data_IF_938711314244
#
_entry.id   IF_938711314244
#
_cell.length_a   1.000
_cell.length_b   1.000
_cell.length_c   1.000
_cell.angle_alpha   90.00
_cell.angle_beta   90.00
_cell.angle_gamma   90.00
#
_symmetry.space_group_name_H-M   'P 1'
#
loop_
_entity.id
_entity.type
_entity.pdbx_description
1 polymer ?
#
# COMPACT_ATOMS: atom_id res chain seq x y z
N UNK A 1 -6.06 -10.91 -11.21
CA UNK A 1 -6.90 -11.85 -12.29
C UNK A 1 -8.40 -11.34 -12.15
N UNK A 2 -9.07 -11.02 -13.21
CA UNK A 2 -10.38 -10.26 -13.72
C UNK A 2 -11.79 -11.34 -13.10
N UNK A 3 -12.63 -11.01 -12.59
CA UNK A 3 -13.67 -12.08 -12.39
C UNK A 3 -14.08 -13.12 -13.56
N UNK A 4 -14.10 -12.26 -14.68
CA UNK A 4 -14.43 -12.71 -16.11
C UNK A 4 -13.64 -13.91 -16.72
N UNK A 5 -11.86 -14.36 -16.03
CA UNK A 5 -11.35 -14.94 -15.90
C UNK A 5 -11.09 -16.26 -14.96
N UNK A 6 -11.65 -15.66 -13.88
CA UNK A 6 -11.74 -16.76 -12.52
C UNK A 6 -12.98 -17.36 -12.53
N UNK A 7 -14.00 -16.92 -12.80
CA UNK A 7 -15.32 -17.95 -12.40
C UNK A 7 -15.64 -17.25 -11.61
N UNK A 8 -14.87 -16.59 -10.15
CA UNK A 8 -15.02 -16.54 -8.78
C UNK A 8 -15.29 -14.78 -8.39
N UNK A 9 -16.21 -14.19 -7.84
CA UNK A 9 -16.11 -12.95 -7.26
C UNK A 9 -15.31 -12.58 -6.31
N UNK A 10 -14.34 -11.54 -6.77
CA UNK A 10 -12.99 -10.81 -6.44
C UNK A 10 -12.59 -10.81 -4.66
N UNK A 11 -13.99 -10.62 -3.96
CA UNK A 11 -14.15 -10.69 -2.66
C UNK A 11 -13.14 -12.12 -2.27
N UNK A 12 -14.02 -13.04 -3.03
CA UNK A 12 -13.64 -14.89 -2.81
C UNK A 12 -12.47 -14.96 -2.92
N UNK A 13 -11.84 -14.49 -4.82
CA UNK A 13 -10.16 -14.79 -5.04
C UNK A 13 -9.60 -13.96 -3.75
N UNK A 14 -9.49 -13.21 -3.69
CA UNK A 14 -8.83 -12.05 -2.73
C UNK A 14 -8.46 -13.01 -1.57
N UNK A 15 -9.77 -13.51 -0.81
CA UNK A 15 -9.59 -14.23 0.13
C UNK A 15 -9.13 -15.20 0.31
N UNK A 16 -9.22 -16.10 -0.51
CA UNK A 16 -8.86 -17.59 -1.22
C UNK A 16 -6.83 -17.32 -1.53
N UNK A 17 -6.88 -16.71 -2.06
CA UNK A 17 -5.27 -16.17 -2.74
C UNK A 17 -4.67 -15.34 -2.11
N UNK A 18 -4.86 -14.36 -1.18
CA UNK A 18 -4.29 -13.77 -0.39
C UNK A 18 -4.53 -13.14 0.80
N UNK A 19 -5.84 -13.23 1.69
CA UNK A 19 -6.49 -12.75 2.99
C UNK A 19 -5.93 -14.18 3.44
N UNK A 20 -6.15 -15.24 3.43
CA UNK A 20 -6.13 -16.32 4.45
C UNK A 20 -4.80 -16.76 4.04
N UNK A 21 -3.83 -16.72 3.39
CA UNK A 21 -2.58 -17.22 3.42
C UNK A 21 -1.06 -15.91 4.28
N UNK A 22 -2.23 -15.16 4.46
CA UNK A 22 -1.69 -13.86 5.10
C UNK A 22 -1.94 -14.06 6.55
N UNK A 23 -2.69 -14.63 6.97
CA UNK A 23 -3.60 -14.96 7.89
C UNK A 23 -4.77 -13.93 8.37
N UNK A 24 -5.42 -12.84 7.28
CA UNK A 24 -5.93 -12.39 7.57
C UNK A 24 -7.75 -12.27 7.52
N UNK A 25 -8.19 -13.06 8.60
CA UNK A 25 -9.60 -13.53 9.25
C UNK A 25 -10.49 -12.29 9.28
N UNK A 26 -10.42 -11.37 9.05
CA UNK A 26 -11.11 -9.85 9.41
C UNK A 26 -11.19 -9.18 8.42
N UNK A 27 -11.92 -9.07 7.41
CA UNK A 27 -12.07 -8.06 6.57
C UNK A 27 -13.31 -7.50 6.38
N UNK A 28 -13.75 -6.55 5.74
CA UNK A 28 -14.76 -5.97 5.47
C UNK A 28 -14.53 -5.41 3.98
N UNK A 29 -15.36 -5.77 2.84
CA UNK A 29 -15.54 -5.05 1.77
C UNK A 29 -16.79 -4.28 1.08
N UNK A 30 -17.32 -3.06 1.18
CA UNK A 30 -18.12 -2.14 0.51
C UNK A 30 -18.55 -2.57 -0.27
N UNK A 31 -19.70 -2.71 -0.90
CA UNK A 31 -20.08 -2.71 -2.26
C UNK A 31 -21.17 -1.67 -3.23
N UNK A 32 -20.69 -1.67 -3.86
CA UNK A 32 -21.67 -0.95 -4.75
C UNK A 32 -22.91 -0.50 -4.58
N UNK A 33 -24.06 0.65 -4.40
CA UNK A 33 -25.06 0.80 -3.83
C UNK A 33 -25.67 0.00 -5.07
N UNK A 34 -26.56 -0.58 -4.49
CA UNK A 34 -28.22 -1.64 -4.72
C UNK A 34 -27.45 -2.54 -5.88
N UNK A 35 -25.92 -2.70 -5.49
CA UNK A 35 -25.39 -4.04 -6.19
C UNK A 35 -24.79 -5.38 -5.38
N UNK A 36 -24.27 -6.24 -5.89
CA UNK A 36 -23.71 -7.31 -4.82
C UNK A 36 -22.58 -7.11 -5.00
N UNK A 37 -21.88 -6.23 -6.12
CA UNK A 37 -20.22 -6.20 -6.66
C UNK A 37 -19.59 -5.41 -5.64
N UNK A 38 -18.36 -5.85 -5.27
CA UNK A 38 -17.56 -5.45 -4.32
C UNK A 38 -17.10 -4.16 -5.37
N UNK A 39 -16.42 -2.89 -4.34
CA UNK A 39 -15.85 -1.92 -4.71
C UNK A 39 -13.96 -2.32 -4.90
N UNK A 40 -14.08 -2.97 -5.79
CA UNK A 40 -12.67 -3.49 -6.27
C UNK A 40 -11.77 -2.09 -5.81
N UNK A 41 -12.23 -0.96 -6.21
CA UNK A 41 -11.19 0.12 -6.41
C UNK A 41 -10.91 0.94 -4.98
N UNK A 42 -12.20 0.74 -4.27
CA UNK A 42 -12.54 1.33 -2.69
C UNK A 42 -13.44 0.69 -1.56
N UNK A 43 -13.01 0.18 -0.71
CA UNK A 43 -13.58 0.27 0.08
C UNK A 43 -13.47 -1.45 1.29
N UNK A 44 -12.01 -1.82 0.51
CA UNK A 44 -11.87 -2.65 1.22
C UNK A 44 -11.31 -2.12 2.51
N UNK A 45 -12.14 -2.52 4.15
CA UNK A 45 -11.47 -2.64 5.22
C UNK A 45 -10.39 -3.49 5.58
N UNK A 46 -9.26 -3.28 6.20
CA UNK A 46 -8.74 -3.79 7.03
C UNK A 46 -8.29 -3.41 7.83
N UNK A 47 -7.50 -4.27 8.90
CA UNK A 47 -6.86 -3.66 10.24
C UNK A 47 -5.64 -3.01 9.96
N UNK A 48 -4.95 -2.41 10.66
CA UNK A 48 -3.63 -1.50 10.16
C UNK A 48 -1.91 -2.58 10.24
N UNK A 49 -2.74 -3.82 10.83
CA UNK A 49 -1.75 -4.83 11.48
C UNK A 49 -2.20 -5.83 10.15
N UNK A 50 -2.72 -5.66 9.48
CA UNK A 50 -3.20 -6.98 8.09
C UNK A 50 -2.54 -6.29 6.96
N UNK A 51 -2.71 -4.66 6.73
CA UNK A 51 -1.65 -4.20 5.55
C UNK A 51 -0.28 -4.27 5.97
N UNK A 52 -0.14 -4.43 6.90
CA UNK A 52 1.20 -4.56 7.36
C UNK A 52 2.04 -5.63 6.66
N UNK A 53 1.19 -6.89 6.99
CA UNK A 53 0.97 -8.12 6.60
C UNK A 53 1.10 -8.48 5.32
N UNK A 54 0.20 -7.08 4.26
CA UNK A 54 0.29 -7.26 2.65
C UNK A 54 1.98 -6.48 2.49
N UNK A 55 2.04 -5.37 3.07
CA UNK A 55 3.11 -4.75 2.70
C UNK A 55 4.36 -5.40 2.63
N UNK A 56 4.20 -6.67 4.08
CA UNK A 56 5.78 -6.79 3.97
C UNK A 56 6.01 -8.22 3.31
N UNK A 57 4.37 -8.71 2.89
CA UNK A 57 4.61 -9.51 1.93
C UNK A 57 5.32 -9.09 0.74
N UNK A 58 4.85 -8.07 0.17
CA UNK A 58 5.53 -6.95 -1.05
C UNK A 58 7.02 -6.75 -0.57
N UNK A 59 7.82 -6.40 0.71
CA UNK A 59 8.64 -6.01 0.74
C UNK A 59 9.95 -7.54 1.03
N UNK A 60 9.11 -8.45 1.43
CA UNK A 60 9.86 -10.03 0.73
C UNK A 60 9.68 -10.79 -0.63
N UNK A 61 8.99 -9.18 -1.16
CA UNK A 61 9.18 -9.96 -2.91
C UNK A 61 8.29 -11.21 -3.10
N UNK A 62 7.43 -10.86 -2.27
CA UNK A 62 6.34 -12.22 -2.87
C UNK A 62 6.26 -12.96 -2.10
N UNK A 63 7.03 -13.66 -0.92
CA UNK A 63 7.34 -14.68 0.02
C UNK A 63 6.86 -14.16 1.03
N UNK A 64 5.85 -15.21 1.78
CA UNK A 64 5.29 -15.57 3.16
C UNK A 64 5.35 -16.56 3.56
N UNK A 65 6.32 -16.88 5.03
CA UNK A 65 6.31 -18.37 5.37
C UNK A 65 6.85 -19.60 4.53
N UNK A 66 7.94 -18.93 3.80
CA UNK A 66 8.66 -20.24 2.95
C UNK A 66 7.59 -20.20 1.64
N UNK A 67 6.66 -20.03 1.14
CA UNK A 67 5.72 -20.21 0.08
C UNK A 67 6.24 -18.84 -0.50
N UNK A 68 6.06 -19.03 -2.57
CA UNK A 68 5.82 -17.96 -2.73
C UNK A 68 4.55 -17.52 -3.07
N UNK A 69 4.03 -16.80 -2.78
CA UNK A 69 2.41 -15.94 -2.84
C UNK A 69 2.05 -15.07 -4.19
N UNK A 70 2.91 -14.35 -4.68
CA UNK A 70 3.18 -13.65 -5.85
C UNK A 70 4.44 -13.63 -6.27
N UNK A 71 4.56 -13.82 -7.87
CA UNK A 71 5.57 -14.05 -7.96
C UNK A 71 6.83 -12.91 -8.23
N UNK A 72 8.19 -13.04 -7.92
CA UNK A 72 8.92 -11.92 -7.28
C UNK A 72 9.28 -11.12 -8.77
N UNK A 73 9.18 -11.43 -9.83
CA UNK A 73 9.49 -10.89 -11.05
C UNK A 73 8.15 -9.56 -11.17
N UNK A 74 6.73 -9.88 -10.54
CA UNK A 74 6.11 -9.09 -10.68
C UNK A 74 6.04 -8.12 -9.39
N UNK A 75 6.57 -8.49 -8.51
CA UNK A 75 6.91 -7.63 -7.28
C UNK A 75 7.38 -6.17 -7.92
N UNK A 76 9.09 -6.71 -8.67
CA UNK A 76 9.92 -6.26 -9.15
C UNK A 76 9.02 -5.04 -10.01
N UNK A 77 8.55 -5.60 -10.66
CA UNK A 77 7.78 -4.59 -12.04
C UNK A 77 6.98 -3.59 -11.82
N UNK A 78 6.47 -4.27 -10.22
CA UNK A 78 4.96 -3.17 -9.85
C UNK A 78 5.67 -2.22 -9.10
N UNK A 79 6.98 -2.20 -9.00
CA UNK A 79 7.50 -1.46 -8.15
C UNK A 79 8.34 -0.07 -8.75
N UNK A 80 7.93 -0.45 -10.45
CA UNK A 80 8.71 0.49 -11.35
C UNK A 80 7.81 1.70 -11.61
N UNK A 81 8.89 2.82 -12.37
CA UNK A 81 7.74 3.50 -12.51
C UNK A 81 7.12 3.24 -13.81
N UNK A 82 5.85 3.44 -14.20
CA UNK A 82 5.27 2.97 -15.77
C UNK A 82 5.24 4.47 -16.41
N UNK A 83 4.66 5.59 -15.54
CA UNK A 83 4.33 6.82 -16.71
C UNK A 83 5.21 7.87 -14.90
N UNK A 84 5.42 8.44 -15.49
CA UNK A 84 6.31 10.35 -14.97
C UNK A 84 4.51 10.73 -15.00
N UNK A 85 4.26 11.29 -13.83
CA UNK A 85 3.48 12.11 -13.19
C UNK A 85 3.76 13.23 -13.74
N UNK A 86 2.52 14.39 -14.16
CA UNK A 86 2.78 15.90 -13.97
C UNK A 86 3.27 16.74 -12.89
N UNK A 87 2.77 16.63 -12.22
CA UNK A 87 3.11 17.28 -10.42
C UNK A 87 4.51 16.40 -9.93
N UNK A 88 5.33 15.74 -10.47
CA UNK A 88 6.63 15.51 -9.95
C UNK A 88 6.14 13.75 -9.65
N UNK A 89 7.13 12.59 -9.63
CA UNK A 89 7.19 11.92 -9.10
C UNK A 89 6.39 10.68 -10.41
N UNK A 90 5.93 9.64 -9.86
CA UNK A 90 5.43 8.50 -11.05
C UNK A 90 4.56 7.51 -10.41
N UNK A 91 3.86 6.75 -11.04
CA UNK A 91 2.95 5.61 -10.79
C UNK A 91 3.28 4.55 -11.53
N UNK A 92 3.01 3.07 -11.04
CA UNK A 92 3.68 1.85 -11.88
C UNK A 92 2.32 1.03 -10.94
N UNK A 93 1.46 0.69 -11.93
CA UNK A 93 1.06 -0.96 -11.29
C UNK A 93 0.02 -0.89 -10.14
N UNK A 94 -0.74 0.57 -9.86
CA UNK A 94 -1.54 0.52 -9.06
C UNK A 94 -0.15 1.15 -7.42
N UNK A 95 0.55 1.47 -7.57
CA UNK A 95 1.96 2.13 -6.39
C UNK A 95 2.27 3.62 -7.35
N UNK A 96 2.11 4.84 -5.75
CA UNK A 96 2.56 6.19 -5.95
C UNK A 96 3.82 5.88 -5.82
N UNK A 97 4.58 7.09 -6.47
CA UNK A 97 5.90 6.76 -6.19
C UNK A 97 6.79 8.29 -5.89
N UNK A 98 7.12 8.87 -4.96
CA UNK A 98 7.93 10.06 -4.84
C UNK A 98 9.23 10.07 -3.87
N UNK A 99 9.62 11.46 -4.15
CA UNK A 99 10.99 11.60 -3.41
C UNK A 99 10.75 12.19 -1.52
N UNK A 100 10.25 11.89 -0.39
CA UNK A 100 10.39 11.90 0.39
C UNK A 100 11.76 13.31 0.78
N UNK A 101 11.55 14.58 0.89
CA UNK A 101 12.85 15.25 1.38
C UNK A 101 12.38 15.14 3.01
N UNK A 102 14.09 15.66 3.70
CA UNK A 102 14.14 15.89 5.10
C UNK A 102 15.72 16.55 5.03
N UNK A 103 15.72 17.60 5.07
CA UNK A 103 16.81 18.80 4.94
C UNK A 103 17.33 18.53 3.21
N UNK A 104 18.54 18.01 3.41
CA UNK A 104 19.72 18.00 2.37
C UNK A 104 19.63 16.04 1.84
N UNK A 105 18.86 15.71 2.89
CA UNK A 105 18.25 14.40 2.10
C UNK A 105 17.14 13.87 1.46
N UNK A 106 17.23 12.91 0.06
CA UNK A 106 16.28 12.97 -0.26
C UNK A 106 15.67 11.18 -0.49
N UNK A 107 14.86 10.72 -0.01
CA UNK A 107 14.46 9.60 0.42
C UNK A 107 13.30 8.97 -0.78
N UNK A 108 13.85 7.94 -1.78
CA UNK A 108 12.72 7.75 -3.07
C UNK A 108 11.92 6.96 -2.25
N UNK A 109 10.49 6.95 -2.02
CA UNK A 109 8.99 6.11 -1.22
C UNK A 109 8.48 5.94 -2.63
N UNK A 110 8.59 4.24 -2.43
CA UNK A 110 6.91 3.39 -2.88
C UNK A 110 5.86 3.25 -2.05
N UNK A 111 4.80 3.61 -2.45
CA UNK A 111 3.44 4.15 -1.69
C UNK A 111 2.15 3.61 -1.77
N UNK A 112 1.33 3.35 -1.37
CA UNK A 112 -0.03 3.45 -1.47
C UNK A 112 -0.96 3.94 -0.92
N UNK A 113 -1.44 4.83 -1.92
CA UNK A 113 -2.74 5.80 -1.52
C UNK A 113 -4.19 5.63 -1.31
N UNK A 114 -4.74 6.00 -0.38
CA UNK A 114 -6.11 5.60 0.04
C UNK A 114 -6.28 7.15 0.24
N UNK A 115 -8.04 7.68 -0.03
CA UNK A 115 -8.60 8.39 0.85
C UNK A 115 -8.59 8.44 2.64
N UNK A 116 -8.85 9.12 2.98
CA UNK A 116 -8.70 9.44 4.44
C UNK A 116 -7.48 9.72 4.93
N UNK A 117 -6.26 9.85 4.18
CA UNK A 117 -4.86 9.83 4.99
C UNK A 117 -3.99 8.65 5.09
N UNK A 118 -4.89 7.47 4.26
CA UNK A 118 -4.36 6.20 5.07
C UNK A 118 -2.97 6.02 3.79
N UNK A 119 -1.99 5.00 4.66
CA UNK A 119 -0.62 5.04 3.89
C UNK A 119 -0.06 3.45 3.84
N UNK A 120 0.16 3.14 2.64
CA UNK A 120 1.63 2.21 2.83
C UNK A 120 3.36 2.62 2.41
N UNK A 121 3.62 3.27 3.29
CA UNK A 121 5.22 3.55 2.61
C UNK A 121 5.98 2.32 2.99
N UNK A 122 6.83 2.28 1.52
CA UNK A 122 7.93 1.51 1.39
C UNK A 122 9.07 2.46 1.44
N UNK A 123 9.99 2.11 2.05
CA UNK A 123 11.52 3.25 2.44
C UNK A 123 12.82 1.73 2.21
N UNK A 124 12.54 1.54 0.84
CA UNK A 124 13.38 0.16 0.67
C UNK A 124 15.41 0.91 1.71
N UNK A 125 14.85 1.66 1.13
CA UNK A 125 16.84 2.32 1.04
C UNK A 125 16.99 2.96 2.49
N UNK A 126 16.26 2.79 3.47
CA UNK A 126 16.08 2.73 4.84
C UNK A 126 15.77 1.53 5.70
N UNK A 127 15.46 0.00 4.98
CA UNK A 127 14.64 -0.50 5.56
C UNK A 127 13.71 -0.66 6.54
N UNK A 128 12.53 0.44 6.24
CA UNK A 128 11.78 0.90 6.70
C UNK A 128 10.42 0.77 6.00
N UNK A 129 8.94 -0.23 6.65
CA UNK A 129 8.13 -0.17 6.19
C UNK A 129 6.60 0.54 6.72
N UNK A 130 6.45 1.30 6.53
CA UNK A 130 5.00 2.22 7.18
C UNK A 130 3.64 1.97 7.05
N UNK A 131 3.05 1.34 7.64
CA UNK A 131 1.55 1.55 7.40
C UNK A 131 0.70 2.99 8.86
N UNK A 132 0.46 3.58 7.61
CA UNK A 132 -0.40 4.70 8.57
C UNK A 132 -2.23 4.91 7.99
N UNK A 133 -2.96 4.35 9.25
CA UNK A 133 -4.05 4.54 8.64
C UNK A 133 -4.78 5.72 9.78
N UNK A 134 -5.64 6.83 9.00
CA UNK A 134 -6.17 7.96 9.40
C UNK A 134 -8.29 8.34 9.47
N UNK A 135 -8.62 9.33 9.52
CA UNK A 135 -10.16 9.87 9.00
C UNK A 135 -9.92 10.99 8.23
N UNK A 136 -8.84 11.46 7.45
CA UNK A 136 -9.01 12.65 6.74
C UNK A 136 -9.60 12.90 5.57
N UNK A 137 -10.82 11.78 5.20
CA UNK A 137 -11.58 11.72 4.36
C UNK A 137 -11.80 13.03 3.56
N UNK A 138 -11.54 13.01 2.04
CA UNK A 138 -11.67 14.25 0.82
C UNK A 138 -11.03 15.61 1.46
N UNK A 139 -10.02 15.16 2.33
CA UNK A 139 -9.11 16.51 2.90
C UNK A 139 -7.59 16.19 2.51
N UNK A 140 -7.25 16.43 1.28
CA UNK A 140 -6.13 16.13 0.15
C UNK A 140 -5.29 17.20 0.71
N UNK A 141 -5.84 18.67 1.08
CA UNK A 141 -4.23 19.66 1.09
C UNK A 141 -4.05 19.71 3.04
N UNK A 142 -4.72 18.78 3.88
CA UNK A 142 -4.04 19.05 4.95
C UNK A 142 -2.57 18.97 5.38
N UNK A 143 -2.09 19.76 5.80
CA UNK A 143 -0.40 19.98 6.11
C UNK A 143 -0.41 19.00 6.99
N UNK A 144 -0.85 18.22 7.89
CA UNK A 144 -0.31 17.68 8.99
C UNK A 144 -0.96 16.57 8.27
N UNK A 145 -0.37 15.73 7.17
CA UNK A 145 -0.79 14.19 6.87
C UNK A 145 0.28 13.41 7.02
N UNK A 146 -0.34 12.23 6.96
CA UNK A 146 0.92 11.17 7.11
C UNK A 146 2.60 11.27 6.33
N UNK A 147 2.35 12.00 5.43
CA UNK A 147 3.97 12.18 4.80
C UNK A 147 4.22 13.05 5.74
N UNK A 148 3.53 14.21 6.47
CA UNK A 148 4.54 14.99 7.73
C UNK A 148 4.69 14.35 8.94
N UNK A 149 3.78 13.30 9.24
CA UNK A 149 3.93 12.18 10.25
C UNK A 149 5.19 11.61 10.00
N UNK A 150 5.63 11.25 8.39
CA UNK A 150 6.56 10.61 8.50
C UNK A 150 7.91 11.29 8.51
N UNK A 151 7.95 12.55 7.82
CA UNK A 151 9.13 13.54 7.82
C UNK A 151 9.73 14.14 9.07
N UNK A 152 8.41 14.23 10.20
CA UNK A 152 8.61 15.66 11.31
C UNK A 152 8.69 14.59 12.63
N UNK A 153 8.63 12.84 12.68
CA UNK A 153 8.42 12.16 13.63
C UNK A 153 9.38 11.06 13.48
N UNK A 154 8.83 10.08 11.92
CA UNK A 154 9.49 8.77 12.05
C UNK A 154 11.24 8.77 11.22
N UNK A 155 11.62 10.06 10.11
CA UNK A 155 12.69 9.77 10.27
C UNK A 155 13.53 10.58 10.84
N UNK A 156 13.29 11.94 11.46
CA UNK A 156 14.04 12.78 12.48
C UNK A 156 14.13 11.08 13.78
N UNK A 157 13.66 10.40 14.35
CA UNK A 157 13.74 9.33 15.20
C UNK A 157 14.77 8.31 14.90
N UNK A 158 14.50 8.45 13.59
CA UNK A 158 15.09 7.02 12.42
C UNK A 158 16.61 7.28 12.15
N UNK A 159 16.90 8.35 12.31
CA UNK A 159 18.34 8.85 11.72
C UNK A 159 18.82 10.13 12.29
N UNK A 160 18.34 10.51 13.79
CA UNK A 160 18.85 11.24 14.58
C UNK A 160 19.24 9.78 15.96
N UNK A 161 18.28 9.16 15.89
CA UNK A 161 18.87 8.10 16.82
C UNK A 161 19.90 6.63 17.15
N UNK A 162 20.59 6.96 15.85
CA UNK A 162 21.86 6.81 15.62
C UNK A 162 23.09 7.50 16.16
#
# INVERSE_FOLDING_TARGET
PSEKTTGKKIDSFANENLFQPLGIIRFEWAKYPGTELPAAASGLRLRSRDLLNFAFLYDKKGKWNDKQLIPEKWIEESFQPQVQRPDGGAYGYQFWMWDEKLGDRTIPVVTCVGNGDQRIFFDKANDLLVVMTAGNYNKWDIKNNTSALLRDYIYPALFNGR
#
